data_IF_732622078017
#
_entry.id   IF_732622078017
#
_cell.length_a   1.000
_cell.length_b   1.000
_cell.length_c   1.000
_cell.angle_alpha   90.00
_cell.angle_beta   90.00
_cell.angle_gamma   90.00
#
_symmetry.space_group_name_H-M   'P 1'
#
loop_
_entity.id
_entity.type
_entity.pdbx_description
1 polymer ?
#
# COMPACT_ATOMS: atom_id res chain seq x y z
N UNK A 1 14.64 -5.90 2.42
CA UNK A 1 13.82 -3.98 2.17
C UNK A 1 15.10 -3.25 1.68
N UNK A 2 14.81 -2.94 0.40
CA UNK A 2 15.93 -2.01 0.09
C UNK A 2 15.44 -1.12 0.33
N UNK A 3 15.89 0.71 0.01
CA UNK A 3 15.64 2.00 0.40
C UNK A 3 14.34 2.25 -0.48
N UNK A 4 14.43 1.49 -1.47
CA UNK A 4 13.25 2.16 -2.42
C UNK A 4 11.94 1.38 -2.18
N UNK A 5 12.00 -0.05 -1.74
CA UNK A 5 11.22 -0.63 -1.25
C UNK A 5 10.05 0.23 -0.43
N UNK A 6 11.11 0.45 1.10
CA UNK A 6 10.60 1.43 1.85
C UNK A 6 9.73 2.29 1.73
N UNK A 7 10.68 3.09 0.56
CA UNK A 7 9.47 4.18 0.44
C UNK A 7 8.29 3.82 -0.28
N UNK A 8 7.92 2.68 -0.99
CA UNK A 8 7.47 2.57 -2.02
C UNK A 8 5.97 2.47 -0.79
N UNK A 9 6.46 1.32 0.42
CA UNK A 9 5.23 1.31 1.40
C UNK A 9 4.79 2.53 2.52
N UNK A 10 5.99 3.17 2.46
CA UNK A 10 5.60 4.42 3.67
C UNK A 10 4.55 5.23 2.36
N UNK A 11 4.87 5.49 1.14
CA UNK A 11 4.39 6.58 0.36
C UNK A 11 2.69 5.53 -0.20
N UNK A 12 2.85 4.29 -0.80
CA UNK A 12 1.29 3.55 -0.55
C UNK A 12 0.68 4.04 0.54
N UNK A 13 1.10 3.33 2.09
CA UNK A 13 0.73 3.66 3.47
C UNK A 13 -0.42 4.93 3.56
N UNK A 14 0.27 6.12 2.66
CA UNK A 14 0.21 7.56 2.75
C UNK A 14 -1.46 7.41 2.15
N UNK A 15 -1.07 7.11 0.92
CA UNK A 15 -2.25 7.11 -0.21
C UNK A 15 -3.57 6.29 0.49
N UNK A 16 -3.21 5.25 0.74
CA UNK A 16 -4.33 4.68 1.25
C UNK A 16 -4.89 5.44 2.47
N UNK A 17 -4.55 5.67 3.63
CA UNK A 17 -5.28 6.70 4.69
C UNK A 17 -5.78 7.96 3.88
N UNK A 18 -5.05 8.61 2.87
CA UNK A 18 -5.90 9.60 2.11
C UNK A 18 -7.09 8.90 1.66
N UNK A 19 -7.02 7.91 0.69
CA UNK A 19 -8.14 7.24 0.14
C UNK A 19 -9.24 7.42 0.91
N UNK A 20 -9.44 6.38 2.15
CA UNK A 20 -10.01 5.77 3.18
C UNK A 20 -10.70 6.81 4.21
N UNK A 21 -9.84 8.27 4.17
CA UNK A 21 -10.24 9.36 4.67
C UNK A 21 -9.81 8.96 6.28
N UNK A 22 -9.12 8.24 6.82
CA UNK A 22 -8.28 8.00 7.65
C UNK A 22 -7.69 9.27 8.89
N UNK A 23 -7.41 9.81 9.57
CA UNK A 23 -6.65 10.13 10.63
C UNK A 23 -5.04 9.85 10.20
N UNK A 24 -4.22 11.27 9.78
CA UNK A 24 -2.96 10.90 9.78
C UNK A 24 -1.89 11.08 10.61
N UNK A 25 -1.97 9.92 11.57
CA UNK A 25 -1.57 9.49 12.69
C UNK A 25 -0.13 8.24 12.42
N UNK A 26 0.58 8.47 13.08
CA UNK A 26 1.38 7.59 13.40
C UNK A 26 0.95 5.64 13.98
N UNK A 27 -0.04 5.70 14.44
CA UNK A 27 -0.77 4.86 14.78
C UNK A 27 -1.52 4.01 13.91
N UNK A 28 -1.73 5.11 13.10
CA UNK A 28 -2.74 4.56 11.82
C UNK A 28 -1.99 3.96 10.64
N UNK A 29 -0.71 4.71 10.41
CA UNK A 29 0.22 4.47 9.65
C UNK A 29 0.99 3.29 9.74
N UNK A 30 0.85 3.13 11.34
CA UNK A 30 1.60 2.09 11.70
C UNK A 30 1.12 0.64 11.14
N UNK A 31 -0.24 0.51 11.16
CA UNK A 31 -1.58 -0.21 10.99
C UNK A 31 -1.60 -1.01 9.42
N UNK A 32 -1.23 0.30 8.65
CA UNK A 32 -1.90 0.46 7.29
C UNK A 32 -0.27 -0.01 6.40
N UNK A 33 0.77 0.31 7.27
CA UNK A 33 1.87 -0.35 6.75
C UNK A 33 2.63 -2.25 6.90
N UNK A 34 1.87 -2.39 8.46
CA UNK A 34 1.72 -3.94 8.96
C UNK A 34 0.59 -4.52 8.13
N UNK A 35 -0.49 -3.85 7.35
CA UNK A 35 -1.66 -4.75 6.59
C UNK A 35 -0.52 -4.59 4.78
N UNK A 36 -0.04 -3.60 4.35
CA UNK A 36 0.75 -4.08 3.08
C UNK A 36 2.00 -4.81 2.90
N UNK A 37 2.34 -4.57 4.24
CA UNK A 37 3.72 -5.56 4.66
C UNK A 37 2.91 -7.41 4.27
N UNK A 38 1.55 -7.31 4.84
CA UNK A 38 1.45 -9.25 4.66
C UNK A 38 0.74 -9.32 3.36
N UNK A 39 0.24 -8.36 2.85
CA UNK A 39 -0.12 -8.49 1.06
C UNK A 39 0.63 -8.41 0.02
N UNK A 40 1.59 -7.70 0.16
CA UNK A 40 2.09 -6.86 -0.99
C UNK A 40 3.66 -7.29 -0.34
N UNK A 41 4.92 -7.81 -1.64
CA UNK A 41 6.02 -8.24 -1.53
C UNK A 41 7.07 -6.85 -2.18
N UNK A 42 8.23 -6.67 -1.92
CA UNK A 42 8.93 -5.52 -2.33
C UNK A 42 8.68 -4.76 -3.82
N UNK A 43 8.96 -6.11 -4.49
CA UNK A 43 8.45 -5.99 -6.07
C UNK A 43 6.95 -5.39 -6.67
N UNK A 44 5.96 -5.56 -5.94
CA UNK A 44 4.68 -5.64 -5.88
C UNK A 44 4.45 -4.57 -5.58
N UNK A 45 4.63 -3.45 -4.40
CA UNK A 45 4.28 -2.40 -3.82
C UNK A 45 5.23 -1.62 -4.60
N UNK A 46 6.58 -1.51 -5.12
CA UNK A 46 7.47 -0.59 -6.13
C UNK A 46 6.39 -0.59 -7.19
N UNK A 47 5.80 -1.47 -7.88
CA UNK A 47 5.00 -1.53 -8.87
C UNK A 47 3.96 -0.48 -8.62
N UNK A 48 3.41 -1.02 -7.66
CA UNK A 48 2.22 0.00 -7.12
C UNK A 48 2.00 1.19 -6.98
N UNK A 49 3.40 1.95 -6.41
CA UNK A 49 3.97 3.15 -5.96
C UNK A 49 4.18 3.52 -7.75
N UNK A 50 5.23 2.56 -8.38
CA UNK A 50 5.20 3.73 -9.67
C UNK A 50 4.15 3.79 -10.59
N UNK A 51 3.15 3.26 -11.03
CA UNK A 51 2.25 3.55 -11.58
C UNK A 51 0.79 4.16 -10.35
N UNK A 52 1.33 4.54 -9.73
CA UNK A 52 0.71 5.11 -9.13
C UNK A 52 -0.97 4.70 -9.23
N UNK A 53 -1.00 3.29 -8.31
CA UNK A 53 -2.09 2.73 -8.17
C UNK A 53 -2.92 3.05 -7.23
N UNK A 54 -3.51 3.78 -6.98
CA UNK A 54 -4.83 4.12 -5.31
C UNK A 54 -6.04 3.07 -5.13
N UNK A 55 -5.97 2.44 -3.84
CA UNK A 55 -7.09 1.88 -3.30
C UNK A 55 -6.98 2.32 -1.99
N UNK A 56 -8.02 1.85 -1.22
CA UNK A 56 -8.30 1.72 0.23
C UNK A 56 -7.61 0.34 0.74
N UNK A 57 -7.75 0.51 2.35
CA UNK A 57 -7.30 -0.77 2.87
C UNK A 57 -8.48 -1.76 2.62
N UNK A 58 -9.70 -1.42 2.61
CA UNK A 58 -10.53 -2.88 2.28
C UNK A 58 -10.24 -3.52 1.01
N UNK A 59 -9.68 -2.53 0.03
CA UNK A 59 -9.46 -3.12 -1.37
C UNK A 59 -8.23 -3.68 -1.40
N UNK A 60 -7.65 -3.14 -0.34
CA UNK A 60 -6.06 -4.30 -0.29
C UNK A 60 -6.31 -5.58 -0.21
N UNK A 61 -7.51 -6.16 0.54
CA UNK A 61 -7.40 -7.04 1.32
C UNK A 61 -8.68 -8.19 0.48
N UNK A 62 -9.77 -7.60 0.01
CA UNK A 62 -10.67 -7.34 -0.80
C UNK A 62 -10.73 -8.21 -2.20
N UNK A 63 -9.87 -6.72 -2.80
CA UNK A 63 -9.60 -6.90 -4.26
C UNK A 63 -8.44 -6.71 -4.14
N UNK A 64 -7.67 -7.68 -3.93
CA UNK A 64 -5.88 -8.12 -3.71
C UNK A 64 -5.95 -8.55 -5.21
N UNK A 65 -6.57 -9.51 -5.82
CA UNK A 65 -6.23 -10.51 -7.49
C UNK A 65 -5.99 -9.85 -8.15
N UNK A 66 -7.18 -8.40 -8.32
CA UNK A 66 -7.52 -7.42 -8.83
C UNK A 66 -6.41 -5.92 -9.04
N UNK A 67 -5.98 -6.20 -7.77
CA UNK A 67 -4.84 -5.28 -8.04
C UNK A 67 -3.34 -5.48 -8.05
N UNK A 68 -3.18 -7.20 -7.89
CA UNK A 68 -1.80 -7.68 -8.64
C UNK A 68 -2.16 -7.75 -9.73
N UNK A 69 -3.64 -7.99 -10.66
CA UNK A 69 -3.30 -7.89 -12.11
C UNK A 69 -3.40 -6.76 -12.82
N UNK A 70 -3.06 -5.63 -11.94
CA UNK A 70 -2.99 -4.02 -12.48
C UNK A 70 -1.57 -3.66 -12.59
N UNK A 71 -0.55 -4.69 -12.08
CA UNK A 71 0.64 -4.49 -11.98
C UNK A 71 1.91 -5.55 -12.53
N UNK A 72 1.06 -6.82 -13.13
CA UNK A 72 1.45 -7.61 -14.39
C UNK A 72 1.97 -6.78 -15.44
#
# INVERSE_FOLDING_TARGET
>A
MTHDAATAYACVAYRVMEYDREPLTEEQFEVVLEMLFGFYNEREIEKIYQQNIVFGSNDAIINEEKIKGKIE
#
